data_IF_740420972094
#
_entry.id   IF_740420972094
#
_cell.length_a   1.000
_cell.length_b   1.000
_cell.length_c   1.000
_cell.angle_alpha   90.00
_cell.angle_beta   90.00
_cell.angle_gamma   90.00
#
_symmetry.space_group_name_H-M   'P 1'
#
loop_
_entity.id
_entity.type
_entity.pdbx_description
1 polymer ?
#
# COMPACT_ATOMS: atom_id res chain seq x y z
N UNK A 1 -40.09 34.14 -0.40
CA UNK A 1 -39.58 32.75 0.14
C UNK A 1 -38.84 31.78 -1.11
N UNK A 2 -38.15 32.06 -1.79
CA UNK A 2 -37.17 31.52 -3.00
C UNK A 2 -38.05 29.82 -2.58
N UNK A 3 -38.20 29.27 -3.86
CA UNK A 3 -38.41 27.97 -4.08
C UNK A 3 -36.75 27.71 -3.55
N UNK A 4 -36.64 26.47 -2.96
CA UNK A 4 -35.45 26.37 -2.14
C UNK A 4 -35.09 24.81 -3.34
N UNK A 5 -34.87 24.79 -4.28
CA UNK A 5 -34.43 24.22 -5.65
C UNK A 5 -33.63 22.72 -4.93
N UNK A 6 -33.19 22.59 -4.29
CA UNK A 6 -32.71 21.77 -3.22
C UNK A 6 -33.91 20.90 -2.75
N UNK A 7 -35.00 20.78 -2.34
CA UNK A 7 -35.66 20.16 -1.39
C UNK A 7 -36.85 19.32 -2.79
N UNK A 8 -37.11 20.50 -3.80
CA UNK A 8 -37.66 20.12 -5.02
C UNK A 8 -36.70 18.33 -5.86
N UNK A 9 -35.53 18.57 -5.82
CA UNK A 9 -34.65 17.50 -6.25
C UNK A 9 -34.60 16.69 -5.53
N UNK A 10 -34.61 16.84 -3.89
CA UNK A 10 -35.01 15.40 -3.38
C UNK A 10 -35.78 14.89 -3.61
N UNK A 11 -36.83 15.26 -3.83
CA UNK A 11 -38.70 14.73 -3.70
C UNK A 11 -37.89 14.12 -5.24
N UNK A 12 -37.75 14.31 -6.11
CA UNK A 12 -37.34 13.20 -7.35
C UNK A 12 -36.80 12.11 -6.92
N UNK A 13 -35.68 11.97 -5.92
CA UNK A 13 -35.27 10.64 -5.75
C UNK A 13 -36.35 9.78 -4.63
N UNK A 14 -37.51 10.24 -3.91
CA UNK A 14 -38.32 9.49 -4.01
C UNK A 14 -39.37 9.11 -4.77
N UNK A 15 -38.76 9.51 -6.41
CA UNK A 15 -39.62 8.83 -7.51
C UNK A 15 -41.19 9.47 -7.98
N UNK A 16 -40.76 11.24 -7.63
CA UNK A 16 -41.59 12.04 -8.19
C UNK A 16 -41.04 12.53 -9.35
N UNK A 17 -42.08 12.94 -10.43
CA UNK A 17 -41.47 14.02 -11.32
C UNK A 17 -41.58 15.24 -10.82
N UNK A 18 -40.51 16.45 -11.62
CA UNK A 18 -40.83 17.65 -11.95
C UNK A 18 -42.34 18.30 -11.30
N UNK A 19 -43.23 18.19 -11.98
CA UNK A 19 -44.45 18.67 -11.55
C UNK A 19 -45.08 18.21 -10.47
N UNK A 20 -44.73 16.97 -9.64
CA UNK A 20 -45.17 16.23 -8.71
C UNK A 20 -44.33 16.92 -7.43
N UNK A 21 -43.56 16.61 -7.70
CA UNK A 21 -42.02 17.92 -6.92
C UNK A 21 -42.75 19.27 -6.55
N UNK A 22 -42.73 20.17 -7.33
CA UNK A 22 -43.15 21.16 -7.17
C UNK A 22 -44.67 21.53 -7.02
N UNK A 23 -45.79 20.71 -7.23
CA UNK A 23 -47.30 20.36 -6.61
C UNK A 23 -47.11 20.47 -5.12
N UNK A 24 -46.54 19.37 -4.45
CA UNK A 24 -46.13 19.04 -3.58
C UNK A 24 -45.61 19.42 -2.57
N UNK A 25 -44.32 20.34 -2.89
CA UNK A 25 -44.49 21.72 -1.78
C UNK A 25 -45.09 22.59 -1.77
N UNK A 26 -45.66 23.14 -2.85
CA UNK A 26 -46.84 24.01 -2.86
C UNK A 26 -47.61 23.84 -1.95
N UNK A 27 -47.95 22.71 -1.90
CA UNK A 27 -49.07 22.55 -1.09
C UNK A 27 -48.68 22.30 0.01
N UNK A 28 -47.69 21.89 0.72
CA UNK A 28 -46.81 21.64 1.88
C UNK A 28 -46.91 23.10 2.55
N UNK A 29 -46.38 24.08 1.39
CA UNK A 29 -45.55 25.26 2.03
C UNK A 29 -47.06 26.29 1.97
N UNK A 30 -48.07 26.11 1.29
CA UNK A 30 -49.16 27.20 1.74
C UNK A 30 -50.38 26.56 2.23
N UNK A 31 -50.11 25.39 2.41
CA UNK A 31 -51.56 24.60 2.84
C UNK A 31 -52.96 24.34 2.15
N UNK A 32 -54.11 24.09 2.11
CA UNK A 32 -54.67 23.86 1.27
C UNK A 32 -55.23 25.06 0.18
N UNK A 33 -54.67 24.51 -0.89
CA UNK A 33 -55.31 25.82 -2.34
C UNK A 33 -56.14 25.42 -2.72
N UNK A 34 -57.02 25.98 -3.97
CA UNK A 34 -57.57 25.48 -4.74
C UNK A 34 -56.96 24.97 -6.33
N UNK A 35 -57.31 24.13 -7.02
CA UNK A 35 -56.03 23.86 -8.17
C UNK A 35 -55.78 24.49 -9.43
N UNK A 36 -56.54 26.33 -9.60
CA UNK A 36 -56.43 27.31 -10.24
C UNK A 36 -55.28 28.15 -9.35
N UNK A 37 -55.11 28.42 -7.74
CA UNK A 37 -54.31 29.01 -7.34
C UNK A 37 -52.61 27.45 -7.20
N UNK A 38 -52.76 26.20 -7.08
CA UNK A 38 -51.78 25.21 -7.72
C UNK A 38 -51.00 25.79 -8.67
N UNK A 39 -51.83 25.87 -9.67
CA UNK A 39 -51.20 26.39 -10.86
C UNK A 39 -50.22 27.81 -11.08
N UNK A 40 -50.54 28.26 -10.40
CA UNK A 40 -49.84 29.73 -10.42
C UNK A 40 -48.82 29.49 -9.16
N UNK A 41 -49.10 28.87 -8.40
CA UNK A 41 -47.65 28.96 -6.99
C UNK A 41 -46.90 27.95 -7.18
N UNK A 42 -46.95 26.05 -7.79
CA UNK A 42 -46.28 25.87 -8.56
C UNK A 42 -45.99 25.88 -9.73
N UNK A 43 -46.49 27.07 -10.20
CA UNK A 43 -46.11 27.30 -12.09
C UNK A 43 -46.12 25.75 -13.24
N UNK A 44 -46.95 25.08 -12.85
CA UNK A 44 -47.45 23.88 -13.69
C UNK A 44 -48.66 24.54 -14.53
N UNK A 45 -48.13 24.46 -16.04
CA UNK A 45 -49.51 24.93 -16.51
C UNK A 45 -50.75 23.94 -16.41
N UNK A 46 -51.95 25.08 -16.62
CA UNK A 46 -53.02 24.79 -16.15
C UNK A 46 -53.70 23.61 -16.63
N UNK A 47 -53.27 23.12 -17.86
CA UNK A 47 -53.21 21.95 -18.84
C UNK A 47 -52.61 20.63 -17.82
N UNK A 48 -51.96 20.62 -17.25
CA UNK A 48 -50.93 19.73 -16.32
C UNK A 48 -51.39 19.46 -14.87
N UNK A 49 -52.29 20.03 -14.27
CA UNK A 49 -52.53 20.54 -13.16
C UNK A 49 -53.32 19.42 -12.21
N UNK A 50 -54.90 19.22 -12.96
CA UNK A 50 -55.25 17.99 -12.69
C UNK A 50 -54.46 16.62 -13.03
N UNK A 51 -54.12 16.50 -13.72
CA UNK A 51 -53.45 15.08 -14.09
C UNK A 51 -52.32 15.21 -13.22
N UNK A 52 -51.32 15.66 -12.48
CA UNK A 52 -50.47 15.82 -11.54
C UNK A 52 -50.73 15.37 -10.09
N UNK A 53 -51.95 16.19 -9.75
CA UNK A 53 -53.07 15.78 -8.43
C UNK A 53 -52.82 14.39 -8.54
N UNK A 54 -53.82 14.09 -9.80
CA UNK A 54 -53.99 12.31 -9.38
C UNK A 54 -53.18 11.30 -9.84
N UNK A 55 -51.78 11.85 -10.55
CA UNK A 55 -51.10 10.93 -9.81
C UNK A 55 -50.55 11.14 -8.51
N UNK A 56 -50.30 12.49 -7.91
CA UNK A 56 -49.80 12.43 -6.44
C UNK A 56 -51.04 11.77 -5.78
N UNK A 57 -52.06 12.17 -5.70
CA UNK A 57 -52.96 10.91 -5.00
C UNK A 57 -53.36 9.82 -5.58
N UNK A 58 -52.92 8.93 -6.65
CA UNK A 58 -52.33 7.71 -6.65
C UNK A 58 -51.54 7.08 -6.41
N UNK A 59 -50.68 8.01 -5.62
CA UNK A 59 -49.34 7.72 -4.70
C UNK A 59 -49.90 8.04 -3.20
N UNK A 60 -50.83 8.25 -2.89
CA UNK A 60 -51.41 9.02 -1.53
C UNK A 60 -50.31 9.93 -1.02
N UNK A 61 -49.60 10.84 -2.02
CA UNK A 61 -50.00 12.28 -0.90
C UNK A 61 -50.14 13.59 -1.30
N UNK A 62 -51.68 13.23 -2.11
CA UNK A 62 -52.40 14.32 -1.60
C UNK A 62 -53.65 14.06 -1.49
N UNK A 63 -54.73 15.16 -1.38
CA UNK A 63 -56.09 14.80 -0.84
C UNK A 63 -56.71 16.05 -1.62
N UNK A 64 -58.08 15.38 -2.35
CA UNK A 64 -58.73 16.82 -2.92
C UNK A 64 -60.27 16.66 -2.23
N UNK A 65 -60.54 17.84 -2.17
CA UNK A 65 -62.03 17.91 -1.41
C UNK A 65 -63.04 17.74 -2.65
N UNK A 66 -64.27 17.45 -2.54
CA UNK A 66 -65.01 17.09 -3.48
C UNK A 66 -66.45 18.17 -3.20
N UNK A 67 -65.84 19.36 -2.99
CA UNK A 67 -66.72 20.34 -2.94
C UNK A 67 -65.93 21.23 -3.68
N UNK A 68 -66.97 22.45 -4.66
CA UNK A 68 -66.30 23.41 -5.25
C UNK A 68 -66.20 24.96 -4.81
N UNK A 69 -65.11 25.04 -4.82
CA UNK A 69 -64.09 24.97 -5.38
C UNK A 69 -63.11 23.74 -5.21
N UNK A 70 -63.04 22.79 -5.74
CA UNK A 70 -61.55 21.92 -5.58
C UNK A 70 -60.45 21.95 -4.53
N UNK A 71 -60.42 21.46 -3.94
CA UNK A 71 -59.43 22.06 -2.72
C UNK A 71 -58.40 20.86 -2.87
N UNK A 72 -57.23 21.06 -2.65
CA UNK A 72 -56.19 20.22 -2.60
C UNK A 72 -55.02 20.57 -1.44
N UNK A 73 -54.97 19.33 -0.76
CA UNK A 73 -53.74 19.32 -0.03
C UNK A 73 -52.73 18.70 -0.03
N UNK A 74 -51.69 18.75 0.72
CA UNK A 74 -50.24 17.66 0.76
C UNK A 74 -50.77 16.63 1.75
N UNK A 75 -50.49 15.62 1.80
CA UNK A 75 -50.74 14.38 2.92
C UNK A 75 -49.33 15.22 3.72
N UNK A 76 -49.12 14.59 5.21
CA UNK A 76 -48.16 14.70 6.32
C UNK A 76 -46.61 14.37 5.45
N UNK A 77 -45.17 15.04 5.13
CA UNK A 77 -44.04 13.83 4.61
C UNK A 77 -44.23 13.06 5.59
N UNK A 78 -44.55 12.79 7.14
CA UNK A 78 -43.90 11.98 7.50
C UNK A 78 -45.13 10.66 7.36
N UNK A 79 -46.05 11.03 6.81
CA UNK A 79 -46.96 9.93 6.51
C UNK A 79 -47.26 9.58 5.07
N UNK A 80 -46.45 10.55 4.25
CA UNK A 80 -46.80 10.16 2.95
C UNK A 80 -45.58 9.61 2.06
N UNK A 81 -44.49 9.34 3.32
CA UNK A 81 -43.17 8.69 2.74
C UNK A 81 -42.59 7.60 3.30
N UNK A 82 -43.77 7.46 4.49
CA UNK A 82 -42.85 6.12 5.34
C UNK A 82 -43.16 4.84 4.93
N UNK A 83 -44.29 4.91 4.47
CA UNK A 83 -44.21 3.40 3.29
C UNK A 83 -43.25 3.09 2.27
N UNK A 84 -42.65 4.35 1.92
CA UNK A 84 -42.10 4.07 0.45
C UNK A 84 -40.46 3.89 0.81
N UNK A 85 -40.58 4.57 2.22
CA UNK A 85 -38.72 3.96 2.89
C UNK A 85 -39.03 2.73 3.64
N UNK A 86 -40.21 2.64 3.82
CA UNK A 86 -40.34 0.91 4.66
C UNK A 86 -39.71 -0.28 3.49
N UNK A 87 -40.86 0.45 2.22
CA UNK A 87 -40.90 -0.78 1.03
C UNK A 87 -39.30 -0.83 0.41
N UNK A 88 -38.76 0.10 0.66
CA UNK A 88 -36.79 0.25 0.25
C UNK A 88 -36.15 -0.35 1.29
N UNK A 89 -36.30 -0.19 3.02
CA UNK A 89 -35.78 -0.99 3.95
C UNK A 89 -35.91 -2.36 3.44
N UNK A 90 -37.10 -2.73 3.05
CA UNK A 90 -37.71 -4.25 3.03
C UNK A 90 -36.50 -4.57 1.73
N UNK A 91 -36.79 -4.11 1.07
CA UNK A 91 -36.19 -4.50 -0.37
C UNK A 91 -34.69 -4.63 -0.18
N UNK A 92 -34.07 -3.80 0.35
CA UNK A 92 -32.63 -4.06 0.69
C UNK A 92 -32.56 -5.56 1.50
N UNK A 93 -33.42 -5.61 2.83
CA UNK A 93 -33.28 -6.18 3.38
C UNK A 93 -33.13 -8.29 2.64
N UNK A 94 -34.50 -7.82 1.83
CA UNK A 94 -34.47 -8.83 1.12
C UNK A 94 -33.22 -9.37 0.02
N UNK A 95 -33.09 -8.49 -0.43
CA UNK A 95 -31.64 -8.49 -1.11
C UNK A 95 -30.48 -9.30 -0.07
N UNK A 96 -30.27 -8.36 0.55
CA UNK A 96 -29.51 -8.92 2.04
C UNK A 96 -29.03 -10.33 2.11
N UNK A 97 -30.74 -11.29 2.24
CA UNK A 97 -31.05 -12.53 2.86
C UNK A 97 -30.84 -12.89 1.65
N UNK A 98 -31.50 -12.46 0.12
CA UNK A 98 -30.72 -13.27 -0.87
C UNK A 98 -29.14 -14.08 -0.97
N UNK A 99 -28.38 -12.61 -0.91
CA UNK A 99 -27.07 -12.76 -0.85
C UNK A 99 -26.15 -13.52 0.60
N UNK A 100 -26.80 -13.55 1.94
CA UNK A 100 -26.38 -14.82 2.42
C UNK A 100 -26.84 -16.16 2.45
N UNK A 101 -27.90 -16.30 1.61
CA UNK A 101 -28.23 -17.35 1.14
C UNK A 101 -27.74 -18.24 -0.05
N UNK A 102 -26.82 -16.84 -0.89
CA UNK A 102 -26.47 -17.24 -2.08
C UNK A 102 -24.80 -17.84 -1.46
N UNK A 103 -24.39 -17.27 -0.55
CA UNK A 103 -22.88 -17.57 0.05
C UNK A 103 -23.39 -18.91 1.14
N UNK A 104 -24.51 -19.31 1.88
CA UNK A 104 -24.81 -20.79 2.52
C UNK A 104 -24.60 -21.78 0.99
N UNK A 105 -25.41 -21.23 0.35
CA UNK A 105 -25.55 -22.46 -0.99
C UNK A 105 -23.89 -23.11 -1.74
N UNK A 106 -23.18 -21.52 -1.77
CA UNK A 106 -21.74 -21.44 -2.48
C UNK A 106 -20.79 -22.41 -1.34
N UNK A 107 -21.35 -21.83 0.00
CA UNK A 107 -20.40 -23.00 1.25
C UNK A 107 -20.60 -24.46 1.32
N UNK A 108 -21.91 -24.58 0.68
CA UNK A 108 -22.37 -26.57 0.30
C UNK A 108 -21.97 -26.59 -0.89
N UNK A 109 -22.04 -26.02 -1.87
CA UNK A 109 -21.25 -26.39 -2.82
C UNK A 109 -19.64 -26.90 -2.47
N UNK A 110 -19.11 -25.84 -1.69
CA UNK A 110 -17.66 -26.23 -1.75
C UNK A 110 -17.34 -27.38 -0.26
N UNK A 111 -18.03 -27.94 -0.06
CA UNK A 111 -17.65 -28.61 1.04
C UNK A 111 -18.42 -29.76 0.51
N UNK A 112 -19.02 -30.02 -0.70
CA UNK A 112 -19.11 -31.21 -1.46
C UNK A 112 -18.77 -32.08 -2.56
N UNK A 113 -18.12 -30.69 -3.12
CA UNK A 113 -16.50 -31.04 -4.04
C UNK A 113 -15.25 -31.85 -2.73
N UNK A 114 -15.13 -32.62 -2.91
CA UNK A 114 -13.53 -33.22 -2.57
C UNK A 114 -12.69 -32.60 -2.35
N UNK A 115 -12.26 -31.86 -1.70
CA UNK A 115 -10.61 -32.31 -0.46
C UNK A 115 -9.79 -31.76 -2.02
N UNK A 116 -9.30 -31.71 -3.09
CA UNK A 116 -8.46 -31.86 -3.97
C UNK A 116 -8.47 -30.40 -4.88
N UNK A 117 -9.62 -30.08 -4.99
CA UNK A 117 -9.67 -28.93 -5.92
C UNK A 117 -9.11 -27.82 -4.94
N UNK A 118 -8.38 -27.46 -4.22
CA UNK A 118 -8.16 -25.78 -3.66
C UNK A 118 -7.33 -24.78 -4.98
N UNK A 119 -8.64 -24.45 -5.22
CA UNK A 119 -9.16 -22.64 -5.02
C UNK A 119 -8.07 -21.66 -6.07
N UNK A 120 -8.58 -21.41 -7.09
CA UNK A 120 -7.98 -20.38 -7.63
C UNK A 120 -8.83 -19.16 -7.58
N UNK A 121 -8.12 -17.68 -7.09
CA UNK A 121 -9.52 -17.00 -7.41
C UNK A 121 -9.14 -15.19 -7.86
N UNK A 122 -9.33 -14.96 -9.23
CA UNK A 122 -9.07 -13.97 -9.53
C UNK A 122 -9.93 -12.66 -8.46
N UNK A 123 -9.17 -12.01 -7.78
CA UNK A 123 -9.58 -11.09 -7.38
C UNK A 123 -9.74 -9.42 -8.04
N UNK A 124 -10.74 -8.79 -8.38
CA UNK A 124 -10.82 -6.80 -8.88
C UNK A 124 -10.23 -6.27 -7.56
N UNK A 125 -9.39 -5.55 -8.04
CA UNK A 125 -8.26 -4.62 -7.37
C UNK A 125 -9.13 -4.03 -5.96
N UNK A 126 -10.29 -3.46 -5.91
CA UNK A 126 -10.71 -3.31 -4.69
C UNK A 126 -11.08 -4.42 -3.67
N UNK A 127 -11.39 -5.71 -3.69
CA UNK A 127 -11.42 -6.54 -2.97
C UNK A 127 -10.22 -7.27 -2.15
N UNK A 128 -8.65 -7.02 -3.41
CA UNK A 128 -7.21 -7.38 -2.80
C UNK A 128 -7.11 -6.62 -0.89
N UNK A 129 -7.57 -5.53 -0.80
CA UNK A 129 -7.58 -5.17 0.48
C UNK A 129 -8.20 -5.63 1.97
N UNK A 130 -9.62 -5.58 1.11
CA UNK A 130 -10.63 -7.01 1.94
C UNK A 130 -10.42 -8.04 2.42
N UNK A 131 -9.33 -8.62 0.94
CA UNK A 131 -9.06 -10.30 1.29
C UNK A 131 -7.83 -9.98 2.44
N UNK A 132 -6.72 -9.15 1.87
CA UNK A 132 -5.35 -8.80 3.07
C UNK A 132 -6.35 -8.59 4.26
N UNK A 133 -7.07 -7.91 4.74
CA UNK A 133 -7.72 -7.81 5.85
C UNK A 133 -8.42 -9.19 6.63
N UNK A 134 -9.26 -9.91 5.54
CA UNK A 134 -9.67 -10.98 5.92
C UNK A 134 -8.22 -11.85 6.50
N UNK A 135 -7.41 -12.08 6.13
CA UNK A 135 -6.40 -12.88 5.94
C UNK A 135 -5.71 -12.39 7.50
N UNK A 136 -5.45 -11.48 7.46
CA UNK A 136 -4.59 -10.86 8.93
C UNK A 136 -5.37 -11.19 9.83
N UNK A 137 -7.16 -10.96 9.83
CA UNK A 137 -7.90 -11.26 11.36
C UNK A 137 -7.66 -12.28 11.59
N UNK A 138 -7.49 -13.58 9.96
CA UNK A 138 -8.05 -14.82 10.46
C UNK A 138 -6.82 -15.56 11.07
N UNK A 139 -5.62 -14.75 11.14
CA UNK A 139 -4.23 -15.44 11.59
C UNK A 139 -4.45 -15.29 13.11
N UNK A 140 -3.53 -16.61 13.37
CA UNK A 140 -3.13 -16.89 14.78
C UNK A 140 -2.15 -17.30 15.42
N UNK A 141 -0.85 -17.44 14.30
CA UNK A 141 0.38 -17.91 14.84
C UNK A 141 1.08 -16.69 14.17
N UNK A 142 1.43 -16.45 13.00
CA UNK A 142 2.36 -15.88 12.06
C UNK A 142 2.12 -15.22 11.01
N UNK A 143 2.23 -14.01 10.66
CA UNK A 143 2.11 -13.43 9.09
C UNK A 143 3.03 -13.14 8.73
N UNK A 144 3.54 -13.38 7.47
CA UNK A 144 4.71 -13.12 6.75
C UNK A 144 4.16 -12.35 5.00
N UNK A 145 4.26 -11.01 5.43
CA UNK A 145 4.30 -10.37 3.89
C UNK A 145 5.27 -10.25 3.46
N UNK A 146 5.52 -9.85 2.26
CA UNK A 146 6.18 -9.66 1.58
C UNK A 146 5.87 -8.29 0.01
N UNK A 147 5.69 -7.39 -0.06
CA UNK A 147 4.86 -6.37 -0.73
C UNK A 147 5.60 -5.47 -1.18
N UNK A 148 5.74 -4.82 -2.47
CA UNK A 148 6.39 -3.95 -3.39
C UNK A 148 6.12 -2.04 -2.74
N UNK A 149 5.00 -2.44 -2.31
CA UNK A 149 4.35 -1.06 -2.01
C UNK A 149 3.82 -0.80 -0.46
N UNK A 150 3.91 0.46 -0.13
CA UNK A 150 3.85 0.79 1.61
C UNK A 150 2.18 1.19 1.54
N UNK A 151 1.68 1.15 0.43
CA UNK A 151 0.33 1.18 0.40
C UNK A 151 -0.65 0.07 0.92
N UNK A 152 -0.43 -0.91 0.95
CA UNK A 152 -0.69 -2.19 1.75
C UNK A 152 -0.72 -2.32 2.96
N UNK A 153 0.51 -1.46 4.05
CA UNK A 153 0.64 -1.72 4.88
C UNK A 153 -0.03 -0.81 5.86
N UNK A 154 0.10 0.57 4.72
CA UNK A 154 -0.55 1.43 5.80
C UNK A 154 -2.56 1.49 5.50
N UNK A 155 -2.61 0.98 4.46
CA UNK A 155 -4.02 0.46 4.76
C UNK A 155 -4.96 -0.34 5.58
N UNK A 156 -3.40 -1.38 5.82
CA UNK A 156 -3.85 -2.45 6.90
C UNK A 156 -3.34 -2.28 8.09
N UNK A 157 -3.00 -1.43 8.68
CA UNK A 157 -2.40 -1.32 9.65
C UNK A 157 -3.18 -1.44 11.17
N UNK A 158 -4.48 -0.75 11.15
CA UNK A 158 -5.20 -1.23 11.70
C UNK A 158 -4.86 -2.86 12.30
N UNK A 159 -5.29 -3.51 11.03
CA UNK A 159 -5.33 -5.10 11.66
C UNK A 159 -3.87 -5.51 11.96
N UNK A 160 -3.14 -5.33 10.96
CA UNK A 160 -1.46 -5.76 11.60
C UNK A 160 -1.33 -5.45 13.14
N UNK A 161 -1.88 -4.25 13.87
CA UNK A 161 -1.71 -4.00 15.11
C UNK A 161 -3.04 -4.67 15.72
N UNK A 162 -3.70 -5.01 15.77
CA UNK A 162 -4.71 -6.00 16.53
C UNK A 162 -4.31 -7.39 16.14
N UNK A 163 -3.59 -7.52 15.11
CA UNK A 163 -3.09 -8.84 15.08
C UNK A 163 -1.38 -9.05 16.08
N UNK A 164 -0.80 -8.18 16.28
CA UNK A 164 0.01 -8.02 16.93
C UNK A 164 -0.05 -7.65 18.39
N UNK A 165 -1.90 -7.32 18.84
CA UNK A 165 -2.20 -7.54 20.23
C UNK A 165 -2.63 -8.88 20.50
N UNK A 166 -3.41 -9.98 19.53
CA UNK A 166 -3.64 -11.25 19.27
C UNK A 166 -2.28 -11.85 19.81
N UNK A 167 -0.89 -11.43 19.84
CA UNK A 167 0.45 -12.19 20.03
C UNK A 167 0.19 -12.56 18.95
N UNK A 168 0.10 -12.63 17.89
CA UNK A 168 0.38 -12.95 16.33
C UNK A 168 2.10 -12.49 16.03
N UNK A 169 3.10 -13.08 15.16
CA UNK A 169 4.33 -12.61 15.18
C UNK A 169 3.70 -12.22 13.57
N UNK A 170 4.15 -10.82 13.08
CA UNK A 170 4.04 -10.40 12.02
C UNK A 170 5.47 -9.51 11.16
N UNK A 171 6.14 -10.43 10.49
CA UNK A 171 7.11 -10.22 9.46
C UNK A 171 6.82 -9.67 8.36
N UNK A 172 7.19 -8.40 8.01
CA UNK A 172 7.10 -7.98 7.32
C UNK A 172 8.48 -6.99 6.14
N UNK A 173 8.81 -7.54 4.77
CA UNK A 173 9.72 -7.37 3.84
C UNK A 173 9.47 -6.45 2.82
N UNK A 174 9.63 -5.44 2.45
CA UNK A 174 9.40 -4.43 1.85
C UNK A 174 10.64 -3.55 1.57
N UNK A 175 10.75 -2.82 0.07
CA UNK A 175 11.90 -2.58 -0.61
C UNK A 175 12.09 -1.17 0.28
N UNK A 176 13.57 -0.81 0.26
CA UNK A 176 14.31 0.50 0.85
C UNK A 176 13.33 1.67 0.38
N UNK A 177 12.96 2.09 -0.96
CA UNK A 177 12.39 3.11 -1.71
C UNK A 177 10.56 3.63 -0.65
N UNK A 178 10.49 2.20 -0.45
CA UNK A 178 8.88 2.49 0.03
C UNK A 178 9.00 2.55 1.82
N UNK A 179 9.99 1.93 2.59
CA UNK A 179 10.59 2.09 3.66
C UNK A 179 10.87 3.58 4.14
N UNK A 180 11.37 4.17 3.66
CA UNK A 180 12.21 5.54 3.59
C UNK A 180 11.21 6.61 2.96
N UNK A 181 10.09 6.36 2.22
CA UNK A 181 9.17 6.90 1.82
C UNK A 181 8.16 8.20 2.76
N UNK A 182 9.06 9.95 3.26
CA UNK A 182 8.35 10.36 4.14
C UNK A 182 6.77 10.20 3.96
N UNK A 183 6.29 9.80 5.02
CA UNK A 183 5.06 9.55 5.24
C UNK A 183 4.85 9.15 6.55
N UNK A 184 4.16 10.28 7.39
CA UNK A 184 3.43 10.08 8.89
C UNK A 184 2.76 9.32 9.40
N UNK A 185 3.87 8.08 9.71
CA UNK A 185 3.37 6.78 9.95
C UNK A 185 4.12 5.71 10.19
N UNK A 186 4.75 5.69 11.60
CA UNK A 186 5.16 4.86 12.29
C UNK A 186 4.98 3.42 12.23
N UNK A 187 6.09 2.45 11.53
CA UNK A 187 5.40 1.28 11.49
C UNK A 187 4.84 0.63 12.47
N UNK A 188 4.05 -0.06 12.02
CA UNK A 188 2.78 -0.88 13.20
C UNK A 188 3.51 -1.42 13.86
N UNK A 189 3.91 -0.82 15.60
CA UNK A 189 4.18 -1.05 16.65
C UNK A 189 4.85 -2.49 16.68
N UNK A 190 5.57 -3.67 17.34
CA UNK A 190 5.41 -4.57 16.90
C UNK A 190 5.69 -5.19 15.81
N UNK A 191 5.54 -5.09 14.60
CA UNK A 191 5.81 -5.53 13.40
C UNK A 191 7.78 -5.43 13.22
N UNK A 192 7.95 -6.80 12.85
CA UNK A 192 9.40 -6.64 12.25
C UNK A 192 9.45 -6.23 10.61
N UNK A 193 10.18 -5.50 10.18
CA UNK A 193 10.37 -4.99 9.11
C UNK A 193 11.65 -5.00 8.57
N UNK A 194 11.64 -5.41 7.47
CA UNK A 194 13.38 -5.69 7.19
C UNK A 194 13.27 -5.00 5.76
N UNK A 195 14.18 -4.63 4.91
CA UNK A 195 14.36 -4.15 3.68
C UNK A 195 15.10 -5.01 2.84
N UNK A 196 15.06 -5.93 1.74
CA UNK A 196 15.23 -5.94 0.14
C UNK A 196 14.82 -6.13 -0.61
N UNK A 197 15.88 -6.02 -1.48
CA UNK A 197 15.00 -5.82 -3.32
C UNK A 197 14.52 -6.96 -3.91
N UNK A 198 13.58 -6.76 -3.95
CA UNK A 198 12.63 -8.01 -4.24
C UNK A 198 11.45 -7.82 -5.20
N UNK A 199 11.32 -8.87 -6.35
CA UNK A 199 9.75 -8.45 -7.33
C UNK A 199 9.20 -9.51 -6.88
N UNK A 200 8.42 -10.29 -5.80
CA UNK A 200 7.71 -10.70 -5.53
C UNK A 200 6.84 -10.01 -4.31
N UNK A 201 5.44 -10.42 -4.37
CA UNK A 201 4.31 -9.82 -3.73
C UNK A 201 3.45 -11.14 -3.65
N UNK A 202 3.23 -11.22 -2.08
CA UNK A 202 2.75 -12.43 -1.91
C UNK A 202 2.62 -12.46 -0.34
N UNK A 203 1.32 -12.20 0.16
CA UNK A 203 1.28 -12.63 1.77
C UNK A 203 1.18 -14.29 2.25
N UNK A 204 1.81 -14.60 2.99
CA UNK A 204 1.24 -15.67 3.99
C UNK A 204 0.85 -15.78 5.31
N UNK A 205 -0.18 -16.19 5.58
CA UNK A 205 -0.39 -16.45 6.96
C UNK A 205 -1.05 -18.01 7.81
N UNK A 206 -0.52 -18.24 8.61
CA UNK A 206 -0.32 -19.52 9.63
C UNK A 206 -0.06 -20.41 8.70
N UNK A 207 0.96 -20.62 7.74
CA UNK A 207 0.83 -21.91 6.44
C UNK A 207 -0.12 -22.55 6.01
N UNK A 208 -1.53 -21.71 6.16
CA UNK A 208 -2.35 -22.39 5.48
C UNK A 208 -3.45 -21.64 4.35
N UNK A 209 -2.88 -20.43 4.20
CA UNK A 209 -3.45 -19.08 3.81
C UNK A 209 -2.24 -18.21 2.47
N UNK A 210 -2.34 -18.17 1.25
CA UNK A 210 -1.33 -17.43 0.46
C UNK A 210 -2.36 -16.31 -0.67
N UNK A 211 -1.70 -15.35 0.03
CA UNK A 211 -2.53 -14.04 -1.42
C UNK A 211 -1.56 -13.70 -1.96
N UNK A 212 -1.43 -13.93 -3.66
CA UNK A 212 -0.29 -13.36 -4.44
C UNK A 212 -0.47 -11.97 -5.04
N UNK A 213 -0.04 -10.85 -4.47
CA UNK A 213 -0.56 -9.60 -5.46
C UNK A 213 -0.11 -9.23 -6.72
N UNK A 214 -0.50 -9.07 -7.96
CA UNK A 214 0.16 -8.89 -9.01
C UNK A 214 0.56 -7.61 -8.94
N UNK A 215 1.51 -6.88 -9.57
CA UNK A 215 2.14 -6.00 -9.65
C UNK A 215 1.69 -4.56 -10.41
N UNK A 216 0.17 -5.09 -11.45
CA UNK A 216 -0.96 -4.24 -12.00
C UNK A 216 -1.76 -4.19 -11.61
N UNK A 217 -2.11 -4.58 -10.12
CA UNK A 217 -3.25 -4.00 -9.00
C UNK A 217 -4.31 -5.29 -9.49
N UNK A 218 -4.02 -6.31 -10.32
CA UNK A 218 -5.07 -7.80 -10.67
C UNK A 218 -4.48 -8.69 -9.18
N UNK A 219 -5.03 -8.49 -8.12
CA UNK A 219 -4.35 -9.78 -7.17
C UNK A 219 -4.63 -10.99 -6.93
N UNK A 220 -4.22 -11.83 -7.25
CA UNK A 220 -4.62 -13.37 -7.71
C UNK A 220 -4.69 -14.02 -6.21
N UNK A 221 -5.47 -14.05 -5.69
CA UNK A 221 -5.87 -15.42 -4.60
C UNK A 221 -5.38 -16.69 -4.78
N UNK A 222 -4.61 -17.46 -4.51
CA UNK A 222 -4.27 -18.59 -4.62
C UNK A 222 -4.01 -19.27 -3.14
N UNK A 223 -5.25 -19.98 -3.00
CA UNK A 223 -5.38 -20.43 -1.28
C UNK A 223 -5.03 -22.14 -1.82
N UNK A 224 -3.74 -22.95 -1.60
CA UNK A 224 -3.05 -24.09 -1.72
C UNK A 224 -2.92 -25.30 -2.54
N UNK A 225 -1.60 -25.02 -3.42
CA UNK A 225 -1.20 -26.86 -3.40
C UNK A 225 0.12 -26.77 -2.46
N UNK A 226 0.39 -27.80 -1.56
CA UNK A 226 1.23 -27.91 -0.19
C UNK A 226 2.12 -27.40 -1.00
N UNK A 227 2.46 -27.58 -2.65
CA UNK A 227 4.22 -27.61 -3.11
C UNK A 227 4.48 -26.58 -3.05
N UNK A 228 3.91 -25.54 -3.37
CA UNK A 228 4.11 -24.10 -3.50
C UNK A 228 4.21 -23.49 -2.20
N UNK A 229 3.25 -23.86 -1.42
CA UNK A 229 3.34 -22.92 -0.27
C UNK A 229 5.00 -23.67 0.77
N UNK A 230 5.28 -24.73 0.65
CA UNK A 230 6.87 -25.29 1.19
C UNK A 230 7.78 -24.11 0.83
N UNK A 231 7.87 -23.77 -0.93
CA UNK A 231 8.61 -22.79 -1.89
C UNK A 231 8.43 -21.64 -1.05
N UNK A 232 7.21 -21.06 -1.19
CA UNK A 232 7.29 -19.72 -0.68
C UNK A 232 7.72 -19.43 0.41
N UNK A 233 7.51 -20.16 1.54
CA UNK A 233 7.63 -20.06 2.79
C UNK A 233 9.19 -20.23 2.75
N UNK A 234 9.82 -20.82 2.17
CA UNK A 234 11.48 -21.05 1.73
C UNK A 234 12.17 -20.00 1.51
N UNK A 235 11.29 -19.64 0.35
CA UNK A 235 11.66 -18.19 -0.11
C UNK A 235 11.59 -16.87 0.53
N UNK A 236 10.75 -16.92 1.36
CA UNK A 236 10.41 -15.84 2.48
C UNK A 236 11.93 -16.01 3.31
N UNK A 237 11.98 -16.51 3.98
CA UNK A 237 13.03 -17.05 4.97
C UNK A 237 13.99 -17.04 4.33
N UNK A 238 14.42 -16.97 2.97
CA UNK A 238 15.58 -16.90 2.59
C UNK A 238 16.04 -15.52 2.34
N UNK A 239 15.16 -14.83 1.80
CA UNK A 239 14.56 -13.21 1.90
C UNK A 239 14.73 -12.41 3.31
N UNK A 240 14.04 -13.22 4.21
CA UNK A 240 14.38 -12.71 5.46
C UNK A 240 15.93 -12.65 5.94
N UNK A 241 16.51 -13.90 5.95
CA UNK A 241 17.94 -13.82 6.54
C UNK A 241 18.44 -13.13 5.66
N UNK A 242 18.47 -12.91 4.46
CA UNK A 242 19.80 -11.94 3.34
C UNK A 242 19.24 -10.26 3.67
N UNK A 243 18.10 -10.21 4.21
CA UNK A 243 17.24 -8.49 4.32
C UNK A 243 17.64 -7.80 5.43
N UNK A 244 17.87 -6.73 5.51
CA UNK A 244 18.28 -5.81 5.95
C UNK A 244 17.35 -5.35 7.31
N UNK A 245 17.59 -5.24 8.63
CA UNK A 245 16.46 -4.53 9.63
C UNK A 245 16.33 -3.21 9.01
N UNK A 246 15.12 -2.68 8.80
CA UNK A 246 14.22 -1.40 8.68
C UNK A 246 15.16 -0.11 9.79
N UNK A 247 14.83 -0.70 11.16
CA UNK A 247 15.61 -0.35 12.44
C UNK A 247 16.84 0.77 12.04
N UNK A 248 17.57 -0.60 11.87
CA UNK A 248 19.05 0.50 11.64
C UNK A 248 19.26 1.88 10.02
N UNK A 249 18.42 1.77 9.45
CA UNK A 249 18.71 2.59 8.21
C UNK A 249 17.14 4.09 8.46
N UNK A 250 17.25 4.15 9.35
CA UNK A 250 16.08 5.20 9.74
C UNK A 250 16.95 6.73 10.76
N UNK A 251 18.46 6.14 10.87
CA UNK A 251 18.61 7.01 11.93
C UNK A 251 19.52 7.91 10.61
N UNK A 252 19.45 7.71 8.99
CA UNK A 252 20.03 8.23 7.80
C UNK A 252 19.07 9.13 7.18
N UNK A 253 19.69 10.18 6.94
CA UNK A 253 19.46 11.30 5.66
C UNK A 253 18.44 10.12 4.65
N UNK A 254 17.21 10.55 4.19
CA UNK A 254 16.78 10.22 3.09
C UNK A 254 17.49 9.66 2.10
N UNK A 255 18.37 10.33 1.39
CA UNK A 255 19.29 10.16 0.11
C UNK A 255 20.32 9.28 0.53
N UNK A 256 21.12 9.78 1.76
CA UNK A 256 22.69 8.71 2.17
C UNK A 256 21.99 7.35 2.60
N UNK A 257 20.57 7.43 3.25
CA UNK A 257 20.45 6.27 3.39
C UNK A 257 20.21 5.26 1.51
N UNK A 258 19.55 5.74 0.58
CA UNK A 258 19.29 4.90 -0.79
C UNK A 258 20.61 4.62 -0.85
N UNK A 259 21.83 6.02 -1.05
CA UNK A 259 22.94 5.68 -1.86
C UNK A 259 23.51 4.20 -0.95
N UNK A 260 23.40 4.06 0.63
CA UNK A 260 24.16 3.11 0.98
C UNK A 260 23.67 1.83 0.75
N UNK A 261 22.52 1.88 1.03
CA UNK A 261 21.36 0.67 0.44
C UNK A 261 22.30 -0.43 -0.85
N UNK A 262 21.92 0.70 -1.72
CA UNK A 262 22.35 0.64 -3.23
C UNK A 262 23.44 0.11 -3.34
N UNK A 263 24.26 0.57 -2.71
CA UNK A 263 25.91 0.31 -2.64
C UNK A 263 25.82 -1.20 -2.11
N UNK A 264 25.24 -1.71 -1.21
CA UNK A 264 24.99 -2.79 -0.61
C UNK A 264 24.46 -3.42 -1.15
N UNK A 265 23.59 -3.40 -2.01
CA UNK A 265 23.11 -4.60 -3.07
C UNK A 265 23.35 -4.76 -3.97
N UNK A 266 24.19 -3.81 -4.63
CA UNK A 266 24.81 -3.98 -5.85
C UNK A 266 26.55 -5.14 -4.89
N UNK A 267 26.84 -4.38 -3.92
CA UNK A 267 27.96 -5.20 -3.14
C UNK A 267 27.94 -6.65 -3.09
N UNK A 268 26.27 -6.91 -2.72
CA UNK A 268 25.63 -8.50 -2.41
C UNK A 268 26.09 -8.66 -3.56
N UNK A 269 25.10 -8.65 -4.37
CA UNK A 269 24.46 -9.35 -6.00
C UNK A 269 25.89 -9.92 -6.64
N UNK A 270 26.94 -9.04 -6.52
CA UNK A 270 27.92 -8.89 -7.49
C UNK A 270 28.76 -10.28 -6.11
N UNK A 271 28.29 -11.10 -6.51
CA UNK A 271 28.88 -12.37 -5.89
C UNK A 271 30.60 -12.28 -6.02
N UNK A 272 30.97 -11.42 -4.64
CA UNK A 272 32.48 -11.59 -3.88
C UNK A 272 33.52 -12.44 -4.41
N UNK A 273 33.49 -13.62 -4.87
CA UNK A 273 34.28 -14.88 -5.58
C UNK A 273 34.91 -14.10 -6.68
N UNK A 274 34.03 -14.27 -7.26
CA UNK A 274 34.47 -13.95 -8.90
C UNK A 274 34.66 -13.14 -9.65
N UNK A 275 33.77 -11.96 -9.12
CA UNK A 275 34.49 -10.21 -9.03
C UNK A 275 35.58 -9.89 -8.27
N UNK A 276 36.26 -10.12 -7.12
CA UNK A 276 37.19 -10.26 -6.66
C UNK A 276 38.45 -10.59 -7.35
N UNK A 277 38.24 -12.02 -7.75
CA UNK A 277 39.95 -12.64 -8.41
C UNK A 277 39.54 -12.10 -9.63
N UNK A 278 38.81 -11.80 -10.40
CA UNK A 278 38.62 -10.61 -12.09
C UNK A 278 39.24 -9.12 -11.59
N UNK A 279 38.93 -8.46 -10.69
CA UNK A 279 39.29 -7.21 -10.46
C UNK A 279 41.29 -7.10 -9.93
N UNK A 280 41.26 -8.23 -9.42
CA UNK A 280 42.70 -8.61 -8.84
C UNK A 280 43.49 -8.66 -10.40
N UNK A 281 42.83 -9.26 -11.35
CA UNK A 281 43.70 -9.26 -12.90
C UNK A 281 43.28 -8.40 -13.50
N UNK A 282 42.06 -7.44 -13.66
CA UNK A 282 41.81 -6.60 -15.09
C UNK A 282 41.00 -5.66 -14.09
N UNK A 283 41.78 -4.12 -14.74
CA UNK A 283 41.58 -2.74 -14.17
C UNK A 283 40.63 -2.51 -13.21
N UNK A 284 41.20 -1.66 -12.09
CA UNK A 284 40.29 -1.45 -10.92
C UNK A 284 39.26 -0.15 -10.90
N UNK A 285 38.65 0.63 -12.22
CA UNK A 285 37.61 0.97 -12.44
C UNK A 285 35.96 0.21 -12.04
N UNK A 286 36.43 -1.24 -11.92
CA UNK A 286 34.89 -1.51 -12.81
C UNK A 286 33.66 -1.46 -11.44
N UNK A 287 34.25 -1.72 -9.51
CA UNK A 287 33.35 -1.38 -8.98
C UNK A 287 32.33 -0.13 -8.87
N UNK A 288 33.66 0.79 -8.91
CA UNK A 288 33.00 2.34 -8.76
C UNK A 288 31.87 3.07 -9.61
N UNK A 289 32.61 2.40 -11.02
CA UNK A 289 31.91 2.50 -12.22
C UNK A 289 30.40 1.92 -12.42
N UNK A 290 30.21 0.48 -11.48
CA UNK A 290 29.24 -0.21 -11.16
C UNK A 290 28.41 1.03 -10.55
N UNK A 291 28.45 1.11 -9.12
CA UNK A 291 27.99 1.94 -8.44
C UNK A 291 27.31 3.05 -8.98
N UNK A 292 28.25 3.58 -9.71
CA UNK A 292 27.68 4.94 -10.53
C UNK A 292 26.25 4.60 -11.07
N UNK A 293 26.91 3.70 -11.96
CA UNK A 293 25.49 2.86 -12.96
C UNK A 293 24.66 2.63 -12.55
N UNK A 294 24.55 2.61 -11.38
CA UNK A 294 23.50 2.01 -9.93
C UNK A 294 22.35 3.22 -9.37
N UNK A 295 23.36 4.34 -10.19
CA UNK A 295 22.62 5.43 -9.59
C UNK A 295 23.68 6.15 -8.23
N UNK A 296 24.50 5.71 -7.67
CA UNK A 296 25.30 6.30 -6.28
C UNK A 296 26.13 6.68 -6.99
N UNK A 297 26.16 8.36 -6.55
CA UNK A 297 27.46 9.45 -7.45
C UNK A 297 28.15 8.64 -6.31
N UNK A 298 29.52 8.53 -6.93
CA UNK A 298 31.01 8.86 -6.37
C UNK A 298 31.67 9.65 -6.98
N UNK A 299 31.88 9.66 -7.98
CA UNK A 299 33.03 10.55 -8.68
C UNK A 299 32.62 12.19 -8.40
N UNK A 300 31.52 12.43 -7.90
CA UNK A 300 31.24 13.81 -7.20
C UNK A 300 30.86 14.10 -6.08
N UNK A 301 31.12 13.21 -5.16
CA UNK A 301 30.86 13.41 -4.03
C UNK A 301 32.26 14.05 -3.30
N UNK A 302 32.25 14.63 -1.74
CA UNK A 302 33.97 14.75 -1.32
C UNK A 302 34.15 13.62 -1.17
N UNK A 303 35.58 13.20 -0.47
CA UNK A 303 36.44 12.48 0.47
C UNK A 303 35.61 12.12 0.99
N UNK A 304 35.24 13.18 2.23
CA UNK A 304 34.49 12.59 3.34
C UNK A 304 33.01 11.63 3.18
N UNK A 305 32.55 12.72 2.36
CA UNK A 305 31.45 11.97 2.46
C UNK A 305 30.91 10.42 1.91
N UNK A 306 32.64 10.47 0.91
CA UNK A 306 32.45 8.93 0.16
C UNK A 306 32.78 8.26 1.30
N UNK A 307 33.89 8.82 2.12
CA UNK A 307 34.15 7.51 3.27
C UNK A 307 33.06 7.30 4.31
N UNK A 308 32.03 8.36 4.91
CA UNK A 308 31.37 8.23 6.04
C UNK A 308 30.05 6.81 5.06
N UNK A 309 29.97 7.38 3.82
CA UNK A 309 29.16 6.55 3.04
C UNK A 309 29.35 4.66 3.24
N UNK A 310 30.82 4.52 2.79
CA UNK A 310 31.56 3.51 2.89
C UNK A 310 31.62 2.97 4.86
N UNK A 311 31.74 3.65 5.81
CA UNK A 311 31.23 3.75 7.34
C UNK A 311 30.44 3.48 7.35
N UNK A 312 28.96 3.74 6.60
CA UNK A 312 27.53 3.66 6.68
C UNK A 312 27.46 1.97 6.53
N UNK A 313 27.32 1.84 5.21
CA UNK A 313 27.67 0.79 4.44
C UNK A 313 27.98 -0.57 5.30
N UNK A 314 29.58 -0.29 5.84
CA UNK A 314 29.90 -1.62 6.70
C UNK A 314 29.46 -1.74 8.18
N UNK A 315 29.11 -0.69 8.60
CA UNK A 315 28.03 -0.47 10.50
C UNK A 315 26.58 -1.53 9.74
N UNK A 316 26.30 -0.85 8.72
CA UNK A 316 24.59 -1.68 7.91
C UNK A 316 25.16 -2.87 8.09
N UNK A 317 26.24 -3.82 7.27
CA UNK A 317 26.31 -4.91 6.63
C UNK A 317 27.34 -6.18 7.91
N UNK A 318 26.98 -5.04 9.57
CA UNK A 318 28.04 -6.01 10.67
C UNK A 318 29.40 -5.79 10.48
N UNK A 319 29.79 -5.54 9.13
CA UNK A 319 30.92 -6.20 8.76
C UNK A 319 32.81 -4.86 8.90
N UNK A 320 32.06 -3.51 8.98
CA UNK A 320 33.13 -2.73 9.56
C UNK A 320 32.71 -1.11 10.18
N UNK A 321 34.06 -0.58 10.00
CA UNK A 321 33.84 1.17 9.84
C UNK A 321 35.10 1.51 9.47
N UNK A 322 34.76 2.74 8.27
CA UNK A 322 35.90 3.57 7.65
C UNK A 322 36.27 4.57 8.62
N UNK A 323 37.09 5.09 8.48
CA UNK A 323 37.50 6.51 8.87
C UNK A 323 39.04 6.70 8.65
N UNK A 324 38.81 8.51 8.00
CA UNK A 324 39.83 9.16 7.34
C UNK A 324 40.63 9.96 8.72
N UNK A 325 42.01 9.23 8.04
CA UNK A 325 42.65 10.00 9.00
C UNK A 325 43.52 11.55 8.37
N UNK A 326 42.87 12.37 8.95
CA UNK A 326 43.07 13.77 8.32
C UNK A 326 44.86 13.81 8.34
N UNK A 327 45.54 13.54 9.58
CA UNK A 327 47.07 13.95 10.23
C UNK A 327 47.84 13.35 9.42
N UNK A 328 47.55 11.78 8.35
CA UNK A 328 48.53 11.05 7.73
C UNK A 328 47.94 11.08 6.24
N UNK A 329 46.72 11.25 6.25
CA UNK A 329 46.00 11.47 4.79
C UNK A 329 45.56 9.62 4.77
N UNK A 330 45.25 8.91 5.38
CA UNK A 330 45.46 7.63 5.36
C UNK A 330 43.51 7.24 5.92
N UNK A 331 43.13 6.37 4.63
CA UNK A 331 42.09 6.37 5.49
C UNK A 331 42.09 4.82 5.55
N UNK A 332 41.54 4.44 6.93
CA UNK A 332 41.88 3.16 7.87
C UNK A 332 39.93 2.41 7.60
N UNK A 333 40.41 0.73 7.29
CA UNK A 333 38.91 0.67 6.76
C UNK A 333 39.47 -1.20 7.83
N UNK A 334 38.60 -1.18 8.68
CA UNK A 334 38.49 -2.24 9.49
C UNK A 334 37.24 -2.82 9.58
N UNK A 335 37.62 -4.14 9.05
CA UNK A 335 36.94 -5.15 9.01
C UNK A 335 36.60 -5.82 10.40
N UNK A 336 35.02 -6.74 10.46
CA UNK A 336 34.97 -7.25 11.77
C UNK A 336 35.02 -9.43 11.33
N UNK A 337 35.21 -9.25 10.14
CA UNK A 337 35.04 -10.66 9.04
C UNK A 337 35.74 -10.57 7.77
N UNK A 338 36.32 -11.63 7.20
CA UNK A 338 37.12 -11.58 6.41
C UNK A 338 36.37 -11.81 4.50
N UNK A 339 35.07 -11.27 4.90
CA UNK A 339 33.92 -11.45 3.58
C UNK A 339 34.40 -10.54 2.36
N UNK A 340 35.87 -10.06 2.19
CA UNK A 340 36.15 -8.92 1.17
C UNK A 340 34.92 -7.41 0.90
N UNK A 341 34.61 -7.34 1.84
CA UNK A 341 33.03 -5.92 1.64
C UNK A 341 34.69 -5.18 2.30
N UNK A 342 35.28 -5.09 2.86
CA UNK A 342 36.00 -3.95 3.34
C UNK A 342 37.40 -3.43 2.33
N UNK A 343 37.70 -4.90 1.06
CA UNK A 343 38.41 -4.55 0.14
C UNK A 343 37.85 -4.22 -0.66
N UNK A 344 36.02 -4.53 -1.27
CA UNK A 344 35.39 -3.87 -2.57
C UNK A 344 35.44 -2.54 -1.79
N UNK A 345 35.50 -1.93 -0.97
CA UNK A 345 35.49 -0.21 -0.54
C UNK A 345 36.64 0.21 -0.81
N UNK A 346 37.43 -0.34 -0.18
CA UNK A 346 39.12 -0.40 -0.58
C UNK A 346 39.30 -0.02 -2.41
N UNK A 347 38.92 -0.67 -3.13
CA UNK A 347 38.95 -0.58 -3.96
C UNK A 347 38.32 0.20 -4.56
N UNK A 348 37.05 0.58 -4.67
CA UNK A 348 35.90 1.81 -4.66
C UNK A 348 37.22 3.35 -4.31
N UNK A 349 37.28 3.09 -3.07
CA UNK A 349 38.09 4.42 -2.45
C UNK A 349 39.47 4.84 -3.76
N UNK A 350 40.15 4.00 -3.65
CA UNK A 350 41.24 3.81 -4.92
C UNK A 350 40.89 4.38 -6.09
N UNK A 351 39.80 3.78 -6.98
CA UNK A 351 39.18 4.36 -8.00
C UNK A 351 38.94 5.91 -7.95
N UNK A 352 38.70 5.85 -6.80
CA UNK A 352 38.13 7.89 -6.75
C UNK A 352 39.26 8.54 -6.76
N UNK A 353 40.46 8.30 -5.59
CA UNK A 353 41.26 8.94 -5.34
C UNK A 353 42.26 9.10 -7.28
N UNK A 354 42.18 7.91 -7.52
CA UNK A 354 43.24 7.90 -8.72
C UNK A 354 42.44 8.85 -9.85
N UNK A 355 41.56 8.90 -10.26
CA UNK A 355 40.61 9.92 -10.95
C UNK A 355 40.64 11.17 -10.80
N UNK A 356 40.95 11.34 -9.31
CA UNK A 356 41.46 13.26 -8.76
C UNK A 356 42.38 13.30 -9.12
N UNK A 357 43.45 12.08 -8.88
CA UNK A 357 45.12 12.53 -9.92
C UNK A 357 45.97 11.97 -8.07
N UNK A 358 45.65 11.34 -7.28
CA UNK A 358 46.69 10.68 -6.02
C UNK A 358 46.79 9.77 -6.75
N UNK A 359 48.09 9.38 -5.85
CA UNK A 359 48.76 8.04 -5.51
C UNK A 359 48.36 7.30 -4.57
N UNK A 360 47.80 6.02 -4.57
CA UNK A 360 47.06 5.69 -4.03
C UNK A 360 48.40 3.71 -3.65
N UNK A 361 48.11 3.55 -2.15
CA UNK A 361 48.36 1.95 -2.00
C UNK A 361 47.29 1.66 -1.00
N UNK A 362 46.97 0.48 -1.70
CA UNK A 362 46.43 -0.73 -0.78
C UNK A 362 47.37 -1.82 0.06
N UNK A 363 47.20 -0.93 1.60
CA UNK A 363 48.61 -1.90 2.13
C UNK A 363 46.82 -2.55 2.94
N UNK A 364 47.38 -4.37 2.83
CA UNK A 364 46.49 -5.23 3.99
C UNK A 364 47.31 -5.87 4.44
N UNK A 365 47.56 -6.43 5.37
CA UNK A 365 48.60 -6.97 6.50
C UNK A 365 47.59 -8.02 6.49
N UNK A 366 48.65 -9.40 5.98
CA UNK A 366 47.88 -10.47 6.22
C UNK A 366 47.08 -11.26 6.76
N UNK A 367 46.16 -12.35 6.69
CA UNK A 367 44.99 -12.05 7.91
C UNK A 367 44.56 -11.50 9.04
N UNK A 368 45.20 -10.41 8.75
CA UNK A 368 44.77 -9.25 9.68
C UNK A 368 43.04 -8.51 8.80
N UNK A 369 42.06 -8.00 9.65
CA UNK A 369 41.09 -7.74 9.14
C UNK A 369 41.04 -5.90 9.27
N UNK A 370 42.22 -5.53 8.74
CA UNK A 370 42.68 -4.16 8.24
C UNK A 370 43.50 -4.07 7.39
N UNK A 371 42.69 -3.02 6.84
CA UNK A 371 43.09 -2.28 5.07
C UNK A 371 43.38 -0.85 5.59
N UNK A 372 44.33 -0.26 4.92
CA UNK A 372 44.85 1.02 5.14
C UNK A 372 45.24 1.68 3.69
N UNK A 373 44.27 2.39 3.35
CA UNK A 373 44.77 3.13 2.31
C UNK A 373 45.52 4.59 2.16
N UNK A 374 46.58 4.43 1.78
CA UNK A 374 47.68 5.81 2.28
C UNK A 374 47.68 6.50 1.04
N UNK A 375 47.24 7.75 1.17
CA UNK A 375 47.42 9.13 0.04
C UNK A 375 49.00 9.12 -0.11
N UNK A 376 49.67 8.53 -0.84
CA UNK A 376 50.99 9.11 -2.18
C UNK A 376 50.39 11.09 -2.60
N UNK A 377 51.69 11.60 -2.30
CA UNK A 377 50.81 12.70 -2.58
C UNK A 377 51.51 12.62 -4.67
N UNK A 378 51.18 13.03 -5.47
CA UNK A 378 51.57 13.16 -6.67
C UNK A 378 52.57 13.70 -7.23
N UNK A 379 53.32 13.23 -7.88
CA UNK A 379 54.81 14.06 -8.29
C UNK A 379 54.39 14.99 -9.44
#
# INVERSE_FOLDING_TARGET
MSMDKSLTVSLEEFGLSQYEARAYFTMISKGPVSAAELSYYSEIPRTKVYSTLEKLRKKNLATTSDTKPIMCAAVAPEEAFDSTIQDQINRVNAMNSLVSSLKTVNDECRKSRGVEERRYQQLSTGNIISELHRIIDGASHSIDLIVSQRSYITESRKQIVAANRRGVLVRIILPLIEANAEGDGILPGGAQIRTITHDYNYVVADGGNILILNQFGGGEVLTMADGIMHNLSALFKYLWDNSIQADELLDLNSTESKDAYTAISILKESSLSVSLQAAMAAKIPALADLLEFGGVPIYSRTLNDLVELASTTLKIMGYGIAKLDPSNGTIHLKSKDNNGHALSWALILEAYLQKHGYGTRIIQHGKSKKIHIRLEKAV
#
